data_IF_405542697718
#
_entry.id   IF_405542697718
#
_cell.length_a   1.000
_cell.length_b   1.000
_cell.length_c   1.000
_cell.angle_alpha   90.00
_cell.angle_beta   90.00
_cell.angle_gamma   90.00
#
_symmetry.space_group_name_H-M   'P 1'
#
loop_
_entity.id
_entity.type
_entity.pdbx_description
1 polymer ?
#
# COMPACT_ATOMS: atom_id res chain seq x y z
N UNK A 1 21.66 -20.79 3.81
CA UNK A 1 20.91 -19.38 4.19
C UNK A 1 20.64 -18.70 2.81
N UNK A 2 19.39 -18.41 2.60
CA UNK A 2 19.00 -17.76 1.04
C UNK A 2 19.25 -16.25 1.20
N UNK A 3 20.26 -15.60 0.46
CA UNK A 3 20.38 -14.38 1.09
C UNK A 3 19.94 -13.40 -0.30
N UNK A 4 19.30 -12.56 0.68
CA UNK A 4 17.82 -11.50 -0.44
C UNK A 4 18.75 -10.24 -0.07
N UNK A 5 18.86 -9.30 -0.85
CA UNK A 5 19.06 -8.07 -1.12
C UNK A 5 18.08 -7.15 -1.35
N UNK A 6 16.88 -6.59 -0.65
CA UNK A 6 15.52 -5.55 -0.38
C UNK A 6 16.26 -4.63 -0.88
N UNK A 7 15.29 -4.34 -2.08
CA UNK A 7 15.70 -2.71 -2.43
C UNK A 7 14.35 -2.18 -1.90
N UNK A 8 14.09 -1.40 -1.24
CA UNK A 8 12.80 -0.54 -0.75
C UNK A 8 12.42 0.40 -1.41
N UNK A 9 11.32 0.86 -1.55
CA UNK A 9 10.57 1.93 -2.25
C UNK A 9 11.66 3.16 -2.09
N UNK A 10 11.00 3.88 -2.59
CA UNK A 10 11.56 5.47 -2.28
C UNK A 10 11.07 5.74 -0.91
N UNK A 11 11.08 7.65 -0.71
CA UNK A 11 9.81 8.13 0.31
C UNK A 11 8.50 7.96 0.44
N UNK A 12 7.62 7.26 -0.21
CA UNK A 12 6.53 7.18 -0.95
C UNK A 12 5.76 6.65 0.61
N UNK A 13 5.07 7.03 1.63
CA UNK A 13 4.86 6.57 2.44
C UNK A 13 4.00 5.09 2.66
N UNK A 14 3.05 5.13 1.36
CA UNK A 14 1.82 4.56 1.10
C UNK A 14 2.85 3.26 1.13
N UNK A 15 3.87 3.09 0.48
CA UNK A 15 4.59 1.86 0.31
C UNK A 15 5.48 1.61 1.44
N UNK A 16 5.63 2.13 2.41
CA UNK A 16 6.89 1.37 3.36
C UNK A 16 6.63 0.49 3.83
N UNK A 17 5.46 0.08 4.51
CA UNK A 17 4.30 -0.78 5.15
C UNK A 17 4.60 -2.13 4.13
N UNK A 18 4.82 -2.26 3.27
CA UNK A 18 4.70 -2.93 2.09
C UNK A 18 6.36 -3.54 2.25
N UNK A 19 6.95 -2.60 2.21
CA UNK A 19 8.48 -2.71 1.68
C UNK A 19 8.47 -3.62 3.27
N UNK A 20 8.39 -3.31 4.39
CA UNK A 20 8.44 -3.82 5.75
C UNK A 20 7.67 -5.50 5.78
N UNK A 21 6.84 -5.46 5.42
CA UNK A 21 5.92 -6.63 4.98
C UNK A 21 6.98 -7.55 4.44
N UNK A 22 7.33 -7.03 3.16
CA UNK A 22 8.20 -8.40 2.57
C UNK A 22 9.37 -8.85 3.18
N UNK A 23 10.28 -7.77 3.85
CA UNK A 23 11.34 -7.92 4.52
C UNK A 23 10.76 -9.04 5.87
N UNK A 24 9.62 -8.93 6.56
CA UNK A 24 9.55 -9.94 7.43
C UNK A 24 8.86 -11.06 7.11
N UNK A 25 8.39 -11.04 5.74
CA UNK A 25 7.87 -12.79 4.81
C UNK A 25 9.23 -12.92 4.12
N UNK A 26 10.06 -12.28 3.85
CA UNK A 26 11.70 -13.04 3.79
C UNK A 26 12.05 -13.96 5.13
N UNK A 27 12.34 -12.95 5.97
CA UNK A 27 13.11 -13.18 7.07
C UNK A 27 12.07 -14.64 7.80
N UNK A 28 10.85 -15.09 7.71
CA UNK A 28 10.40 -16.21 8.40
C UNK A 28 10.43 -16.67 7.47
N UNK A 29 10.69 -16.78 6.30
CA UNK A 29 10.85 -18.32 5.47
C UNK A 29 12.54 -18.17 5.55
N UNK A 30 12.82 -18.35 6.66
CA UNK A 30 15.05 -18.14 6.96
C UNK A 30 15.86 -17.57 5.74
N UNK A 31 15.30 -16.36 5.25
CA UNK A 31 16.49 -15.59 4.41
C UNK A 31 17.42 -14.34 5.66
N UNK A 32 18.74 -14.18 4.71
CA UNK A 32 19.37 -13.33 5.37
C UNK A 32 19.08 -12.04 4.60
N UNK A 33 18.17 -11.37 5.37
CA UNK A 33 17.65 -9.63 4.05
C UNK A 33 18.63 -8.84 4.26
N UNK A 34 19.04 -7.89 3.42
CA UNK A 34 19.81 -6.54 3.47
C UNK A 34 19.17 -6.03 3.09
N UNK A 35 18.79 -4.79 3.45
CA UNK A 35 17.85 -3.42 2.85
C UNK A 35 18.45 -2.61 2.08
N UNK A 36 18.32 -1.60 1.14
CA UNK A 36 18.51 -0.42 0.60
C UNK A 36 17.67 0.17 0.47
N UNK A 37 17.61 1.18 2.23
CA UNK A 37 16.35 2.08 2.03
C UNK A 37 17.21 3.53 1.09
N UNK A 38 15.67 2.91 0.00
CA UNK A 38 16.37 4.35 -0.90
C UNK A 38 15.60 5.54 -0.59
N UNK A 39 14.78 5.21 0.16
CA UNK A 39 13.85 6.67 0.84
C UNK A 39 14.99 7.90 1.66
N UNK A 40 15.76 7.07 2.45
CA UNK A 40 17.32 7.65 3.19
C UNK A 40 17.86 8.36 2.09
N UNK A 41 18.18 7.65 1.51
CA UNK A 41 19.33 7.98 0.51
C UNK A 41 19.06 9.05 -0.62
N UNK A 42 17.77 8.89 -1.11
CA UNK A 42 17.29 10.06 -2.16
C UNK A 42 16.85 11.20 -0.92
N UNK A 43 16.65 11.11 -0.10
CA UNK A 43 16.23 12.42 1.09
C UNK A 43 17.77 13.08 1.62
N UNK A 44 18.89 12.21 1.65
CA UNK A 44 19.86 12.28 1.79
C UNK A 44 20.67 13.15 0.55
N UNK A 45 20.41 12.68 -0.49
CA UNK A 45 20.97 13.16 -1.42
C UNK A 45 19.98 14.69 -1.95
N UNK A 46 18.93 14.82 -1.69
CA UNK A 46 18.02 15.97 -2.14
C UNK A 46 18.54 17.24 -0.98
N UNK A 47 18.63 16.90 0.11
CA UNK A 47 18.95 17.65 1.33
C UNK A 47 20.78 18.21 0.96
N UNK A 48 21.71 17.18 -0.11
CA UNK A 48 23.02 18.25 -0.22
C UNK A 48 22.98 18.66 -1.11
N UNK A 49 22.13 18.37 -2.77
CA UNK A 49 22.05 19.22 -3.85
C UNK A 49 21.26 20.56 -3.08
N UNK A 50 20.31 20.39 -2.61
CA UNK A 50 20.19 21.98 -1.63
C UNK A 50 21.21 22.56 -1.23
N UNK A 51 21.69 22.07 -0.10
CA UNK A 51 22.80 22.86 0.06
C UNK A 51 23.76 23.29 -0.68
N UNK A 52 23.81 22.38 -1.48
CA UNK A 52 24.70 23.12 -2.84
C UNK A 52 24.18 24.16 -3.31
N UNK A 53 23.07 24.51 -3.38
CA UNK A 53 22.79 25.83 -3.92
C UNK A 53 21.77 24.91 -5.66
N UNK A 54 21.58 23.88 -5.25
CA UNK A 54 20.65 23.07 -6.64
C UNK A 54 19.21 22.96 -6.45
N UNK A 55 18.57 23.68 -6.73
CA UNK A 55 17.12 23.45 -6.64
C UNK A 55 16.64 21.83 -6.96
N UNK A 56 15.83 20.40 -6.14
CA UNK A 56 15.22 19.93 -6.14
C UNK A 56 14.02 19.81 -6.13
N UNK A 57 13.33 19.68 -7.42
CA UNK A 57 11.67 19.79 -7.40
C UNK A 57 11.25 18.26 -7.09
N UNK A 58 11.52 17.58 -7.08
CA UNK A 58 11.13 16.09 -6.88
C UNK A 58 12.02 15.13 -7.06
N UNK A 59 11.68 13.79 -5.78
CA UNK A 59 13.09 12.61 -6.08
C UNK A 59 13.35 12.28 -7.33
N UNK A 60 13.26 12.56 -8.28
CA UNK A 60 13.64 12.13 -9.56
C UNK A 60 15.23 12.42 -9.68
N UNK A 61 14.74 13.73 -9.58
CA UNK A 61 16.02 14.82 -9.73
C UNK A 61 17.28 14.25 -9.30
N UNK A 62 16.70 13.23 -8.16
CA UNK A 62 18.36 12.27 -7.36
C UNK A 62 18.40 11.34 -7.56
N UNK A 63 17.73 10.40 -8.15
CA UNK A 63 17.33 9.19 -8.32
C UNK A 63 18.76 8.29 -9.03
N UNK A 64 19.48 8.57 -10.11
CA UNK A 64 20.53 8.48 -10.86
C UNK A 64 21.48 8.32 -9.27
N UNK A 65 21.73 9.39 -8.27
CA UNK A 65 22.32 9.08 -7.01
C UNK A 65 22.51 7.62 -6.19
N UNK A 66 21.37 7.55 -6.26
CA UNK A 66 20.97 5.78 -5.44
C UNK A 66 21.80 5.07 -6.24
N UNK A 67 21.48 4.95 -7.58
CA UNK A 67 22.20 3.98 -8.49
C UNK A 67 23.22 3.36 -7.87
N UNK A 68 24.54 3.90 -7.68
CA UNK A 68 25.39 3.19 -7.26
C UNK A 68 25.19 2.83 -5.76
N UNK A 69 24.40 3.06 -5.06
CA UNK A 69 24.32 2.80 -3.52
C UNK A 69 23.62 0.82 -4.01
N UNK A 70 22.64 0.69 -4.76
CA UNK A 70 22.61 -0.01 -5.30
C UNK A 70 23.12 -1.08 -5.71
N UNK A 71 24.14 -0.96 -6.64
CA UNK A 71 25.06 -1.70 -7.42
C UNK A 71 26.46 -2.30 -5.97
N UNK A 72 26.95 -1.03 -4.91
CA UNK A 72 27.63 -1.39 -4.17
C UNK A 72 27.06 -2.48 -3.03
N UNK A 73 25.90 -2.55 -3.25
CA UNK A 73 25.40 -3.29 -1.98
C UNK A 73 25.08 -4.85 -2.61
N UNK A 74 24.59 -4.70 -3.61
CA UNK A 74 24.41 -5.79 -4.51
C UNK A 74 25.55 -6.65 -4.60
N UNK A 75 27.10 -5.92 -5.22
CA UNK A 75 28.49 -6.18 -5.21
C UNK A 75 29.03 -6.77 -4.15
N UNK A 76 28.77 -6.20 -3.24
CA UNK A 76 29.67 -6.47 -2.06
C UNK A 76 29.18 -7.87 -1.35
N UNK A 77 28.21 -7.91 -1.33
CA UNK A 77 26.95 -8.79 -0.86
C UNK A 77 26.97 -10.27 -1.67
N UNK A 78 26.69 -9.75 -2.85
CA UNK A 78 26.54 -11.03 -3.43
C UNK A 78 25.54 -11.74 -3.26
N UNK A 79 23.76 -11.30 -3.44
CA UNK A 79 22.56 -12.22 -2.97
C UNK A 79 22.63 -13.33 -3.86
N UNK A 80 21.94 -14.34 -3.38
CA UNK A 80 20.91 -15.04 -4.04
C UNK A 80 20.03 -14.34 -4.80
N UNK A 81 19.29 -13.34 -4.59
CA UNK A 81 18.25 -13.44 -4.90
C UNK A 81 18.07 -11.49 -4.50
N UNK A 82 17.71 -10.73 -5.94
CA UNK A 82 17.57 -9.18 -5.53
C UNK A 82 15.59 -8.81 -5.61
N UNK A 83 15.41 -8.45 -4.29
CA UNK A 83 13.72 -7.98 -4.91
C UNK A 83 13.17 -6.67 -4.40
N UNK A 84 13.07 -6.15 -5.64
CA UNK A 84 13.13 -4.56 -5.53
C UNK A 84 11.29 -4.15 -5.47
N UNK A 85 10.93 -3.92 -4.09
CA UNK A 85 9.86 -3.01 -4.16
C UNK A 85 9.33 -1.92 -4.52
N UNK A 86 7.88 -1.64 -5.47
CA UNK A 86 7.56 -0.27 -6.43
C UNK A 86 8.36 -0.19 -7.64
N UNK A 87 10.02 0.26 -7.60
CA UNK A 87 10.91 0.34 -8.66
C UNK A 87 10.97 1.82 -8.57
N UNK A 88 10.13 2.65 -8.57
CA UNK A 88 10.04 4.14 -9.28
C UNK A 88 11.64 4.42 -9.50
N UNK A 89 12.23 4.19 -8.50
CA UNK A 89 14.07 4.92 -8.33
C UNK A 89 14.96 3.97 -8.59
N UNK A 90 14.60 3.01 -9.27
CA UNK A 90 15.18 2.44 -10.00
C UNK A 90 15.65 2.24 -11.77
N UNK A 91 16.83 2.54 -11.80
CA UNK A 91 17.75 2.62 -13.03
C UNK A 91 16.86 1.28 -13.69
N UNK A 92 16.72 0.81 -15.25
CA UNK A 92 17.00 0.34 -16.23
C UNK A 92 18.08 -0.44 -15.95
N UNK A 93 19.22 0.50 -16.53
CA UNK A 93 20.67 0.58 -16.22
C UNK A 93 20.86 -0.46 -15.07
N UNK A 94 20.99 -0.32 -13.90
CA UNK A 94 21.21 -0.89 -12.59
C UNK A 94 20.64 -2.22 -13.21
N UNK A 95 19.42 -2.41 -12.88
CA UNK A 95 18.74 -4.07 -13.48
C UNK A 95 19.73 -4.84 -14.49
N UNK A 96 19.82 -4.23 -15.35
CA UNK A 96 21.09 -4.98 -16.60
C UNK A 96 22.26 -5.04 -16.12
N UNK A 97 22.86 -4.55 -15.09
CA UNK A 97 24.52 -4.86 -14.24
C UNK A 97 24.08 -5.71 -13.68
N UNK A 98 22.81 -5.86 -12.31
CA UNK A 98 22.55 -7.32 -12.10
C UNK A 98 22.63 -8.45 -12.50
N UNK A 99 21.84 -8.16 -13.44
CA UNK A 99 21.57 -9.48 -14.17
C UNK A 99 22.60 -9.98 -15.63
N UNK A 100 23.43 -8.86 -15.68
CA UNK A 100 24.43 -9.46 -16.34
C UNK A 100 25.90 -10.07 -15.91
N UNK A 101 25.30 -9.75 -14.40
CA UNK A 101 26.29 -10.39 -13.31
C UNK A 101 25.37 -11.91 -12.49
N UNK A 102 24.85 -12.36 -13.56
CA UNK A 102 23.95 -13.57 -12.94
C UNK A 102 23.06 -13.42 -11.54
N UNK A 103 22.80 -11.95 -11.12
CA UNK A 103 21.86 -11.28 -9.70
C UNK A 103 20.56 -11.91 -10.14
N UNK A 104 19.98 -12.87 -9.57
CA UNK A 104 18.37 -12.72 -9.89
C UNK A 104 17.93 -11.52 -9.35
N UNK A 105 16.62 -10.77 -9.91
CA UNK A 105 15.74 -9.88 -9.56
C UNK A 105 14.12 -10.10 -9.93
N UNK A 106 13.57 -10.08 -8.81
CA UNK A 106 12.01 -9.95 -9.06
C UNK A 106 11.70 -8.28 -8.85
N UNK A 107 10.93 -7.49 -9.50
CA UNK A 107 10.18 -6.35 -9.16
C UNK A 107 8.95 -6.98 -8.68
N UNK A 108 8.81 -6.09 -7.36
CA UNK A 108 6.99 -6.10 -6.79
C UNK A 108 6.13 -4.56 -7.11
N UNK A 109 5.26 -4.35 -7.91
CA UNK A 109 5.16 -3.48 -8.96
C UNK A 109 3.49 -3.34 -7.77
N UNK A 110 3.48 -2.40 -6.57
CA UNK A 110 2.81 -2.10 -6.04
C UNK A 110 1.52 -1.12 -6.18
N UNK A 111 1.81 0.06 -7.67
CA UNK A 111 0.49 0.93 -7.80
C UNK A 111 0.13 0.88 -8.94
N UNK A 112 -0.41 -0.48 -9.04
CA UNK A 112 -1.57 -0.93 -10.32
C UNK A 112 -2.47 -1.01 -9.41
N UNK A 113 -3.78 -0.12 -10.30
CA UNK A 113 -3.43 -0.09 -12.33
C UNK A 113 -2.98 0.94 -11.93
N UNK A 114 -2.75 2.13 -11.27
CA UNK A 114 -2.13 4.11 -11.30
C UNK A 114 -1.33 4.17 -12.36
N UNK A 115 -0.13 3.44 -12.11
CA UNK A 115 1.03 3.89 -12.57
C UNK A 115 1.90 2.45 -13.89
N UNK A 116 0.88 1.43 -14.13
CA UNK A 116 1.17 0.66 -14.64
C UNK A 116 2.11 0.74 -15.99
N UNK A 117 1.26 1.37 -17.08
CA UNK A 117 1.95 2.42 -17.80
C UNK A 117 3.42 2.87 -17.94
N UNK A 118 3.44 3.22 -16.90
CA UNK A 118 5.00 3.77 -16.71
C UNK A 118 5.97 3.27 -16.37
N UNK A 119 5.33 1.84 -15.63
CA UNK A 119 6.16 1.17 -15.03
C UNK A 119 6.98 -0.52 -15.68
N UNK A 120 5.48 -0.70 -16.42
CA UNK A 120 5.85 -1.65 -17.28
C UNK A 120 6.73 -2.32 -18.32
N UNK A 121 7.85 -0.90 -18.70
CA UNK A 121 8.87 -1.11 -18.94
C UNK A 121 10.15 -1.62 -18.54
N UNK A 122 9.83 -1.27 -17.34
CA UNK A 122 10.56 -1.69 -16.62
C UNK A 122 11.25 -3.07 -15.77
N UNK A 123 9.59 -3.77 -16.25
CA UNK A 123 9.52 -5.39 -15.84
C UNK A 123 10.37 -6.07 -17.11
N UNK A 124 11.00 -5.44 -18.51
CA UNK A 124 12.13 -5.96 -19.03
C UNK A 124 13.52 -6.58 -18.40
N UNK A 125 13.61 -5.55 -17.67
CA UNK A 125 14.85 -5.85 -17.33
C UNK A 125 14.78 -6.93 -15.60
N UNK A 126 13.88 -7.28 -15.26
CA UNK A 126 13.52 -8.60 -14.09
C UNK A 126 13.82 -9.52 -14.60
N UNK A 127 13.71 -10.34 -13.98
CA UNK A 127 13.98 -12.37 -13.97
C UNK A 127 12.42 -12.38 -13.76
N UNK A 128 11.71 -12.00 -12.75
CA UNK A 128 10.18 -12.29 -12.59
C UNK A 128 9.45 -10.46 -12.18
N UNK A 129 8.10 -10.47 -11.92
CA UNK A 129 7.76 -9.24 -11.94
C UNK A 129 6.54 -9.70 -11.09
N UNK A 130 5.87 -9.14 -10.18
CA UNK A 130 4.95 -9.43 -9.71
C UNK A 130 3.81 -7.99 -9.73
N UNK A 131 2.53 -8.15 -9.90
CA UNK A 131 1.74 -7.00 -9.98
C UNK A 131 0.35 -7.26 -8.67
N UNK A 132 -0.04 -6.17 -8.49
CA UNK A 132 -0.99 -6.58 -7.06
C UNK A 132 -2.14 -6.41 -8.08
N UNK A 133 -2.64 -6.08 -8.95
CA UNK A 133 -3.64 -6.02 -9.73
C UNK A 133 -3.76 -6.88 -11.08
N UNK A 134 -4.56 -7.83 -11.30
CA UNK A 134 -4.87 -8.53 -12.49
C UNK A 134 -4.87 -7.82 -13.72
N UNK A 135 -5.79 -6.66 -13.74
CA UNK A 135 -6.06 -5.80 -15.11
C UNK A 135 -5.05 -5.33 -15.97
N UNK A 136 -4.35 -5.53 -15.57
CA UNK A 136 -3.07 -5.04 -16.63
C UNK A 136 -1.78 -5.78 -16.91
N UNK A 137 -2.29 -7.28 -16.52
CA UNK A 137 -1.38 -8.67 -16.45
C UNK A 137 -0.50 -8.29 -18.08
N UNK A 138 -1.63 -8.19 -18.78
CA UNK A 138 -1.10 -8.69 -20.45
C UNK A 138 -0.12 -7.31 -20.72
N UNK A 139 0.02 -6.09 -20.36
CA UNK A 139 0.42 -5.44 -20.26
C UNK A 139 1.97 -5.37 -19.84
N UNK A 140 2.20 -6.14 -18.58
CA UNK A 140 3.88 -6.61 -17.99
C UNK A 140 4.25 -7.74 -19.00
N UNK A 141 3.10 -8.11 -19.27
CA UNK A 141 3.89 -9.56 -19.84
C UNK A 141 3.91 -9.31 -21.51
N UNK A 142 3.84 -7.81 -21.96
CA UNK A 142 4.16 -7.66 -23.31
C UNK A 142 5.85 -7.65 -23.04
N UNK A 143 6.04 -6.95 -22.47
CA UNK A 143 7.62 -6.76 -20.96
C UNK A 143 8.20 -8.09 -20.61
N UNK A 144 7.89 -8.69 -20.08
CA UNK A 144 7.87 -10.18 -19.59
C UNK A 144 7.09 -10.96 -19.37
N UNK A 145 7.08 -12.01 -19.98
CA UNK A 145 6.64 -13.42 -19.62
C UNK A 145 6.29 -14.05 -18.16
N UNK A 146 7.15 -13.68 -17.60
CA UNK A 146 7.48 -14.09 -16.28
C UNK A 146 6.79 -13.22 -15.26
N UNK A 147 5.90 -12.46 -15.42
CA UNK A 147 4.83 -11.58 -15.04
C UNK A 147 3.34 -12.43 -13.62
N UNK A 148 3.29 -12.13 -12.64
CA UNK A 148 2.49 -13.02 -12.10
C UNK A 148 1.78 -12.00 -11.02
N UNK A 149 0.27 -12.40 -11.02
CA UNK A 149 -0.58 -11.29 -9.50
C UNK A 149 -0.21 -12.28 -8.27
N UNK A 150 -0.43 -11.42 -7.82
CA UNK A 150 -0.43 -11.61 -6.26
C UNK A 150 -1.03 -10.54 -5.69
N UNK A 151 -2.13 -11.04 -5.01
CA UNK A 151 -3.11 -9.73 -4.24
C UNK A 151 -2.61 -9.01 -2.93
N UNK A 152 -2.90 -7.74 -2.48
CA UNK A 152 -2.04 -7.29 -1.79
C UNK A 152 -2.02 -8.31 -0.13
N UNK A 153 -0.54 -8.07 0.40
CA UNK A 153 -0.56 -8.80 2.09
C UNK A 153 -0.64 -8.33 2.58
N UNK A 154 -0.43 -8.86 3.73
CA UNK A 154 -0.32 -8.16 5.59
C UNK A 154 -0.09 -9.13 6.27
N UNK A 155 0.75 -7.86 7.20
CA UNK A 155 2.00 -8.75 8.17
C UNK A 155 1.26 -8.79 9.10
N UNK A 156 1.71 -9.96 9.89
CA UNK A 156 0.92 -11.05 11.13
C UNK A 156 1.26 -10.10 12.71
N UNK A 157 2.46 -9.51 12.61
CA UNK A 157 3.44 -8.78 13.40
C UNK A 157 2.72 -7.48 13.81
N UNK A 158 2.20 -6.74 12.33
CA UNK A 158 1.62 -5.69 12.69
C UNK A 158 0.55 -5.54 12.62
N UNK A 159 -0.51 -6.19 11.85
CA UNK A 159 -1.81 -6.01 11.76
C UNK A 159 -2.78 -7.40 12.21
N UNK A 160 -2.66 -7.09 13.89
CA UNK A 160 -3.82 -7.72 14.24
C UNK A 160 -4.48 -6.57 15.25
N UNK A 161 -5.48 -6.89 16.05
CA UNK A 161 -6.30 -6.42 16.71
C UNK A 161 -5.69 -6.10 17.70
N UNK A 162 -5.69 -4.69 18.42
CA UNK A 162 -5.21 -4.02 19.91
C UNK A 162 -6.11 -4.02 21.14
N UNK A 163 -5.77 -4.29 21.96
CA UNK A 163 -6.56 -3.40 23.23
C UNK A 163 -6.17 -2.21 23.10
N UNK A 164 -7.28 -1.19 23.16
CA UNK A 164 -6.88 0.30 22.93
C UNK A 164 -7.68 0.90 23.90
N UNK A 165 -7.38 2.16 24.28
CA UNK A 165 -8.15 2.91 24.81
C UNK A 165 -9.22 3.67 24.45
N UNK A 166 -9.93 4.61 25.28
CA UNK A 166 -11.61 5.30 24.96
C UNK A 166 -10.61 6.18 23.74
N UNK A 167 -9.54 6.86 23.90
CA UNK A 167 -9.26 8.05 22.34
C UNK A 167 -9.27 7.19 21.33
N UNK A 168 -9.40 6.56 20.74
CA UNK A 168 -9.31 5.58 19.51
C UNK A 168 -10.40 4.70 19.37
N UNK A 169 -11.36 5.00 20.51
CA UNK A 169 -12.58 4.86 19.88
C UNK A 169 -13.75 6.06 19.21
N UNK A 170 -14.53 5.17 17.95
CA UNK A 170 -15.46 6.21 16.89
C UNK A 170 -16.43 5.02 16.93
N UNK A 171 -17.72 5.70 15.92
CA UNK A 171 -17.98 4.52 15.32
C UNK A 171 -18.09 4.73 13.73
N UNK A 172 -16.89 5.63 13.10
CA UNK A 172 -16.49 5.34 11.95
C UNK A 172 -14.76 6.02 12.04
N UNK A 173 -14.51 5.23 11.24
CA UNK A 173 -13.31 5.54 10.85
C UNK A 173 -12.75 5.43 9.62
N UNK A 174 -12.03 6.63 9.22
CA UNK A 174 -11.23 6.20 7.35
C UNK A 174 -9.56 7.07 7.72
N UNK A 175 -8.66 6.38 7.53
CA UNK A 175 -7.33 6.26 7.74
C UNK A 175 -6.44 6.41 5.68
N UNK A 176 -6.58 7.76 5.68
CA UNK A 176 -5.57 7.91 4.29
C UNK A 176 -5.45 9.39 3.81
N UNK A 177 -4.94 9.47 2.75
CA UNK A 177 -4.71 10.72 2.17
C UNK A 177 -5.95 11.73 1.53
N UNK A 178 -6.22 12.94 2.03
CA UNK A 178 -7.60 14.03 1.38
C UNK A 178 -7.31 14.39 0.32
N UNK A 179 -7.42 13.50 -0.48
CA UNK A 179 -7.72 13.80 -1.87
C UNK A 179 -8.96 14.45 -2.48
N UNK A 180 -9.02 14.98 -3.47
CA UNK A 180 -10.17 15.84 -3.74
C UNK A 180 -11.79 14.86 -3.64
N UNK A 181 -11.45 14.25 -4.58
CA UNK A 181 -12.72 13.57 -4.63
C UNK A 181 -13.21 12.56 -2.98
N UNK A 182 -12.08 11.90 -2.41
CA UNK A 182 -12.44 11.50 -0.63
C UNK A 182 -13.18 12.78 0.02
N UNK A 183 -12.02 14.15 -0.13
CA UNK A 183 -12.59 14.94 0.14
C UNK A 183 -14.23 15.65 0.30
N UNK A 184 -14.72 15.26 -1.41
CA UNK A 184 -15.89 15.85 -1.90
C UNK A 184 -17.11 14.96 -1.46
N UNK A 185 -16.32 13.52 -1.47
CA UNK A 185 -17.84 12.26 -0.66
C UNK A 185 -17.90 12.68 0.76
N UNK A 186 -16.66 12.65 1.76
CA UNK A 186 -17.23 13.00 3.01
C UNK A 186 -17.60 14.12 3.32
N UNK A 187 -17.39 15.43 2.82
CA UNK A 187 -18.33 16.70 3.39
C UNK A 187 -19.90 16.43 2.84
N UNK A 188 -19.90 15.67 1.73
CA UNK A 188 -21.54 15.29 1.11
C UNK A 188 -22.13 14.38 2.14
N UNK A 189 -21.24 13.40 2.89
CA UNK A 189 -21.94 12.21 3.54
C UNK A 189 -22.50 13.10 5.09
N UNK A 190 -23.65 12.82 5.40
CA UNK A 190 -24.16 13.15 6.85
C UNK A 190 -23.85 12.26 7.81
N UNK A 191 -23.59 13.03 8.52
CA UNK A 191 -22.29 12.23 9.89
C UNK A 191 -23.06 12.98 11.17
N UNK A 192 -24.60 13.39 11.25
CA UNK A 192 -25.29 13.76 11.75
C UNK A 192 -25.18 12.76 13.43
N UNK A 193 -25.23 12.55 14.09
CA UNK A 193 -24.99 11.59 15.50
C UNK A 193 -24.14 10.66 15.47
N UNK A 194 -23.40 10.42 14.41
CA UNK A 194 -21.93 9.80 14.21
C UNK A 194 -20.71 9.95 14.54
N UNK A 195 -19.84 9.22 15.03
CA UNK A 195 -18.65 9.70 15.45
C UNK A 195 -17.60 9.31 14.79
N UNK A 196 -16.90 10.28 13.80
CA UNK A 196 -15.76 10.24 12.22
C UNK A 196 -14.85 10.53 13.69
N UNK A 197 -13.81 9.61 12.81
CA UNK A 197 -12.80 9.86 12.99
C UNK A 197 -11.08 9.74 11.55
N UNK A 198 -11.08 10.90 11.12
CA UNK A 198 -10.27 11.17 9.85
C UNK A 198 -8.67 10.96 10.38
N UNK A 199 -7.85 10.46 9.77
CA UNK A 199 -6.08 9.71 9.77
C UNK A 199 -5.23 9.79 8.80
N UNK A 200 -4.42 10.17 8.44
CA UNK A 200 -3.36 10.56 7.40
C UNK A 200 -3.11 11.33 7.11
N UNK A 201 -2.38 11.77 5.45
CA UNK A 201 -2.48 12.64 5.51
C UNK A 201 -3.14 13.93 5.10
N UNK A 202 -3.67 15.00 5.84
CA UNK A 202 -4.84 15.86 5.73
C UNK A 202 -4.57 17.29 5.59
N UNK A 203 -3.43 17.67 5.50
CA UNK A 203 -2.66 19.04 5.27
C UNK A 203 -3.28 19.73 4.07
N UNK A 204 -3.88 19.10 3.40
CA UNK A 204 -4.08 19.51 2.10
C UNK A 204 -6.01 19.94 2.41
N UNK A 205 -6.98 19.60 3.93
CA UNK A 205 -7.88 19.86 4.03
C UNK A 205 -7.80 21.60 4.28
N UNK A 206 -8.82 22.35 3.19
CA UNK A 206 -9.20 23.71 3.65
C UNK A 206 -9.58 23.71 4.78
N UNK A 207 -9.65 25.73 5.44
CA UNK A 207 -9.45 26.31 7.10
C UNK A 207 -10.60 25.66 7.03
N UNK A 208 -11.72 26.05 5.85
CA UNK A 208 -13.01 26.49 6.21
C UNK A 208 -14.41 24.64 5.90
N UNK A 209 -13.27 23.65 5.55
CA UNK A 209 -13.97 22.70 5.31
C UNK A 209 -14.81 22.07 6.98
N UNK A 210 -15.86 21.11 6.51
CA UNK A 210 -16.14 20.92 8.13
C UNK A 210 -15.72 19.47 8.30
N UNK A 211 -14.89 18.79 7.76
CA UNK A 211 -14.20 17.66 8.05
C UNK A 211 -13.04 17.74 9.15
N UNK A 212 -12.60 19.14 9.23
CA UNK A 212 -11.43 19.46 10.23
C UNK A 212 -11.69 19.15 11.58
N UNK A 213 -12.88 19.49 12.08
CA UNK A 213 -13.46 18.66 13.44
C UNK A 213 -12.92 16.99 13.67
N UNK A 214 -13.12 16.67 12.84
CA UNK A 214 -12.78 14.71 12.35
C UNK A 214 -11.46 14.36 12.48
N UNK A 215 -10.86 14.95 12.32
CA UNK A 215 -9.30 15.17 12.27
C UNK A 215 -8.60 14.38 13.26
N UNK A 216 -8.04 12.71 13.60
CA UNK A 216 -7.96 12.77 15.11
C UNK A 216 -6.38 12.71 15.20
N UNK A 217 -5.65 13.62 14.67
CA UNK A 217 -3.74 14.00 15.01
C UNK A 217 -3.78 15.21 14.36
N UNK A 218 -2.57 15.85 14.72
CA UNK A 218 -2.51 17.29 14.15
C UNK A 218 -2.62 17.10 12.79
N UNK A 219 -2.85 17.42 12.19
CA UNK A 219 -3.63 17.82 10.76
C UNK A 219 -2.31 18.16 9.70
N UNK A 220 -1.19 19.06 10.12
CA UNK A 220 -0.02 19.36 9.51
C UNK A 220 0.79 18.17 9.52
N UNK A 221 0.73 17.09 10.70
CA UNK A 221 1.34 15.85 10.33
C UNK A 221 0.61 14.38 9.62
N UNK A 222 1.10 13.47 8.80
CA UNK A 222 0.77 12.27 8.29
C UNK A 222 1.14 11.17 9.79
N UNK A 223 -0.21 10.74 9.68
CA UNK A 223 -0.71 9.93 11.10
C UNK A 223 0.18 8.45 10.67
N UNK A 224 0.98 8.10 11.73
CA UNK A 224 1.89 7.13 11.63
C UNK A 224 1.39 5.61 11.46
N UNK A 225 1.78 4.88 11.01
CA UNK A 225 1.35 3.44 10.33
C UNK A 225 0.87 2.38 11.46
N UNK A 226 1.49 2.83 12.75
CA UNK A 226 0.98 2.47 14.00
C UNK A 226 0.40 2.64 14.86
N UNK A 227 -0.07 4.00 14.78
CA UNK A 227 -1.28 4.70 15.43
C UNK A 227 -2.94 4.28 14.17
N UNK A 228 -2.49 3.98 12.61
CA UNK A 228 -3.61 3.65 12.03
C UNK A 228 -4.22 2.07 12.85
N UNK A 229 -3.27 1.10 12.75
CA UNK A 229 -4.07 0.06 14.02
C UNK A 229 -4.25 -0.15 14.71
N UNK A 230 -4.17 1.14 15.97
CA UNK A 230 -5.20 1.25 17.08
C UNK A 230 -6.66 2.19 16.66
N UNK A 231 -6.21 3.08 15.96
CA UNK A 231 -7.68 3.53 15.41
C UNK A 231 -8.41 2.68 14.80
N UNK A 232 -7.94 1.76 13.23
CA UNK A 232 -8.62 0.76 12.79
C UNK A 232 -9.34 -0.68 14.49
N UNK A 233 -8.58 -0.59 15.56
CA UNK A 233 -9.17 -1.48 16.49
C UNK A 233 -9.97 -0.86 17.65
N UNK A 234 -10.27 0.45 17.77
CA UNK A 234 -10.85 1.11 17.93
C UNK A 234 -12.04 1.61 17.88
N UNK A 235 -12.40 1.61 16.48
CA UNK A 235 -13.57 1.98 15.71
C UNK A 235 -14.66 0.54 15.50
N UNK A 236 -16.05 0.94 15.45
CA UNK A 236 -17.19 0.32 15.28
C UNK A 236 -16.98 0.12 13.56
N UNK A 237 -16.79 0.81 12.72
CA UNK A 237 -16.83 0.73 11.01
C UNK A 237 -15.80 1.03 10.84
N UNK A 238 -14.94 0.82 9.37
CA UNK A 238 -13.78 1.79 8.99
C UNK A 238 -14.80 1.74 7.46
N UNK A 239 -14.51 2.97 6.57
CA UNK A 239 -14.33 3.09 5.06
C UNK A 239 -13.27 2.69 4.51
N UNK A 240 -13.39 2.12 3.21
CA UNK A 240 -12.62 2.24 2.28
C UNK A 240 -12.98 2.75 1.28
N UNK A 241 -12.09 3.82 0.68
CA UNK A 241 -12.28 5.09 -0.43
C UNK A 241 -11.11 5.33 -1.58
N UNK A 242 -11.53 4.30 -2.56
CA UNK A 242 -10.10 4.34 -3.31
C UNK A 242 -9.87 5.96 -4.05
N UNK A 243 -8.86 5.94 -4.39
CA UNK A 243 -7.86 7.14 -5.01
C UNK A 243 -8.70 7.02 -6.28
N UNK A 244 -9.19 7.77 -6.98
CA UNK A 244 -9.55 8.90 -8.30
C UNK A 244 -8.76 9.56 -9.21
N UNK A 245 -7.66 10.09 -7.98
CA UNK A 245 -6.68 10.87 -9.09
C UNK A 245 -5.51 10.18 -8.87
N UNK A 246 -5.99 9.72 -10.71
CA UNK A 246 -4.61 9.16 -11.58
C UNK A 246 -4.53 10.09 -12.33
N UNK A 247 -3.02 9.77 -13.08
CA UNK A 247 -2.47 10.96 -14.05
C UNK A 247 -3.04 10.70 -15.32
N UNK A 248 -4.04 9.35 -15.39
CA UNK A 248 -4.66 9.40 -16.50
C UNK A 248 -6.34 8.52 -16.04
N UNK A 249 -7.28 9.22 -16.59
CA UNK A 249 -8.34 9.24 -16.95
C UNK A 249 -8.90 7.74 -17.01
N UNK A 250 -8.67 7.27 -17.92
CA UNK A 250 -8.37 5.83 -18.24
C UNK A 250 -8.18 4.53 -17.46
N UNK A 251 -7.46 4.76 -16.22
CA UNK A 251 -7.13 4.04 -15.38
C UNK A 251 -7.46 3.78 -14.08
N UNK A 252 -8.70 4.57 -14.19
CA UNK A 252 -9.72 5.07 -12.54
C UNK A 252 -9.94 3.69 -11.65
N UNK A 253 -10.62 2.24 -12.52
CA UNK A 253 -11.48 1.13 -11.95
C UNK A 253 -10.44 -0.24 -11.99
N UNK A 254 -9.42 -0.05 -10.81
CA UNK A 254 -8.85 -1.24 -10.23
C UNK A 254 -9.72 -2.39 -10.30
N UNK A 255 -9.34 -3.21 -10.31
CA UNK A 255 -9.85 -4.67 -10.16
C UNK A 255 -9.99 -5.55 -8.98
N UNK A 256 -8.68 -5.34 -8.29
CA UNK A 256 -8.16 -5.72 -6.83
C UNK A 256 -8.84 -4.95 -5.63
N UNK A 257 -8.83 -5.29 -4.54
CA UNK A 257 -8.87 -4.56 -3.21
C UNK A 257 -7.73 -4.07 -2.92
N UNK A 258 -7.62 -2.97 -2.15
CA UNK A 258 -6.24 -2.03 -1.86
C UNK A 258 -5.87 -2.63 -0.47
N UNK A 259 -4.61 -2.37 -0.68
CA UNK A 259 -4.09 -2.60 0.92
C UNK A 259 -4.64 -2.33 1.90
N UNK A 260 -5.34 -1.34 2.43
CA UNK A 260 -6.04 -1.18 3.29
C UNK A 260 -7.18 -2.13 3.57
N UNK A 261 -8.03 -2.58 2.73
CA UNK A 261 -8.91 -3.33 2.78
C UNK A 261 -8.47 -4.64 3.28
N UNK A 262 -7.29 -5.47 2.66
CA UNK A 262 -6.45 -6.67 3.56
C UNK A 262 -6.06 -6.19 4.75
N UNK A 263 -5.94 -5.30 4.86
CA UNK A 263 -5.26 -4.74 6.69
C UNK A 263 -6.36 -4.54 7.52
N UNK A 264 -7.54 -3.59 6.84
CA UNK A 264 -9.19 -4.04 7.77
C UNK A 264 -9.47 -5.20 8.13
N UNK A 265 -9.25 -6.02 6.87
CA UNK A 265 -9.57 -7.80 7.11
C UNK A 265 -9.00 -8.66 7.86
N UNK A 266 -7.78 -8.73 7.73
CA UNK A 266 -6.59 -9.20 8.73
C UNK A 266 -7.13 -8.85 10.45
N UNK A 267 -7.29 -7.33 10.51
CA UNK A 267 -7.62 -7.05 11.80
C UNK A 267 -8.65 -7.51 12.43
N UNK A 268 -10.06 -7.76 11.84
CA UNK A 268 -11.19 -8.59 12.12
C UNK A 268 -12.35 -7.00 11.73
N UNK A 269 -11.67 -6.22 11.44
CA UNK A 269 -12.28 -5.20 11.55
C UNK A 269 -13.56 -4.61 10.40
N UNK A 270 -14.54 -4.78 10.82
CA UNK A 270 -15.87 -4.29 9.61
C UNK A 270 -15.27 -3.08 8.94
N UNK A 271 -15.98 -3.08 7.83
CA UNK A 271 -15.43 -1.95 6.93
C UNK A 271 -16.63 -2.09 5.93
N UNK A 272 -16.90 -0.47 5.07
CA UNK A 272 -17.77 -0.19 3.89
C UNK A 272 -16.94 0.30 2.49
N UNK A 273 -16.69 -0.32 1.78
CA UNK A 273 -16.20 0.24 0.52
C UNK A 273 -16.59 0.37 -0.62
N UNK A 274 -15.94 1.29 -1.68
CA UNK A 274 -16.34 1.48 -2.53
C UNK A 274 -16.17 0.02 -3.22
N UNK A 275 -16.72 -0.14 -4.74
CA UNK A 275 -17.08 -1.54 -5.03
C UNK A 275 -16.11 -1.41 -6.41
N UNK A 276 -15.18 -2.52 -6.37
CA UNK A 276 -14.39 -3.14 -7.19
C UNK A 276 -14.85 -4.38 -7.49
N UNK A 277 -14.13 -5.57 -9.10
CA UNK A 277 -14.26 -6.30 -9.03
C UNK A 277 -13.85 -7.64 -8.37
N UNK A 278 -12.95 -7.57 -7.53
CA UNK A 278 -12.70 -8.46 -6.26
C UNK A 278 -13.42 -8.70 -5.52
N UNK A 279 -13.76 -7.36 -5.07
CA UNK A 279 -15.02 -7.39 -3.82
C UNK A 279 -16.36 -7.99 -4.84
N UNK A 280 -17.00 -7.68 -5.61
CA UNK A 280 -17.97 -8.09 -6.25
C UNK A 280 -17.90 -10.01 -6.44
N UNK A 281 -16.87 -10.18 -6.87
CA UNK A 281 -16.46 -11.89 -7.18
C UNK A 281 -16.21 -12.42 -5.81
N UNK A 282 -15.26 -11.99 -4.90
CA UNK A 282 -14.77 -13.23 -3.89
C UNK A 282 -15.33 -12.37 -2.59
N UNK A 283 -15.62 -11.13 -2.65
CA UNK A 283 -15.80 -10.46 -0.82
C UNK A 283 -17.27 -9.76 -0.71
N UNK A 284 -18.31 -10.63 -1.85
CA UNK A 284 -19.53 -10.00 -2.07
C UNK A 284 -20.40 -10.03 -0.70
N UNK A 285 -19.84 -10.23 0.59
CA UNK A 285 -20.30 -9.97 1.95
C UNK A 285 -19.82 -8.80 2.29
N UNK A 286 -18.75 -8.30 1.95
CA UNK A 286 -18.28 -7.39 2.26
C UNK A 286 -19.26 -5.94 1.32
N UNK A 287 -20.12 -4.75 2.77
CA UNK A 287 -21.14 -3.99 2.11
C UNK A 287 -19.96 -3.27 1.13
N UNK A 288 -20.60 -2.37 -0.02
CA UNK A 288 -20.46 -1.80 -1.02
C UNK A 288 -21.43 -0.49 -0.64
N UNK A 289 -20.86 1.16 -1.09
CA UNK A 289 -21.43 1.92 -1.48
C UNK A 289 -21.61 2.96 -2.47
N UNK A 290 -22.71 3.37 -3.03
CA UNK A 290 -22.73 4.28 -4.35
C UNK A 290 -23.20 5.70 -4.15
N UNK A 291 -22.01 6.46 -3.77
CA UNK A 291 -22.27 7.54 -3.67
C UNK A 291 -22.37 9.15 -2.12
N UNK A 292 -22.68 9.66 -2.03
CA UNK A 292 -22.45 9.91 -0.18
C UNK A 292 -23.95 9.49 0.36
N UNK A 293 -25.48 9.68 -0.70
CA UNK A 293 -26.66 9.34 0.54
C UNK A 293 -26.52 7.64 0.82
N UNK A 294 -26.14 7.05 -0.24
CA UNK A 294 -26.01 5.71 -0.19
C UNK A 294 -25.28 5.36 1.13
N UNK A 295 -23.82 6.05 0.93
CA UNK A 295 -23.24 5.46 2.59
C UNK A 295 -23.81 5.76 3.57
N UNK A 296 -24.61 6.96 3.69
CA UNK A 296 -25.44 7.67 4.79
C UNK A 296 -25.99 6.81 5.30
N UNK A 297 -27.00 6.27 4.68
CA UNK A 297 -28.35 4.92 4.67
C UNK A 297 -27.48 4.32 5.14
N UNK A 298 -26.44 3.57 4.92
CA UNK A 298 -25.65 2.12 5.24
C UNK A 298 -25.04 2.33 6.55
N UNK A 299 -24.10 3.31 6.64
CA UNK A 299 -23.35 3.39 7.84
C UNK A 299 -24.90 3.47 9.03
N UNK A 300 -25.66 4.49 8.90
CA UNK A 300 -26.84 4.27 9.83
C UNK A 300 -27.21 2.83 10.57
N UNK A 301 -27.71 2.43 9.00
CA UNK A 301 -28.20 0.39 9.20
C UNK A 301 -27.17 -0.15 10.00
N UNK A 302 -25.87 -0.33 9.25
CA UNK A 302 -24.61 -1.07 9.85
C UNK A 302 -24.73 -0.66 11.83
N UNK A 303 -24.30 0.58 12.06
CA UNK A 303 -24.06 1.02 13.37
C UNK A 303 -24.65 0.62 14.18
N UNK A 304 -26.54 0.17 13.62
CA UNK A 304 -27.51 -0.12 14.73
C UNK A 304 -27.06 -1.83 14.74
N UNK A 305 -26.59 -2.76 13.59
CA UNK A 305 -26.50 -4.19 13.62
C UNK A 305 -25.17 -4.95 14.47
N UNK A 306 -24.81 -4.80 15.38
CA UNK A 306 -23.25 -5.18 16.14
C UNK A 306 -22.81 -6.65 15.51
N UNK A 307 -24.08 -7.58 15.31
CA UNK A 307 -23.89 -8.83 15.25
C UNK A 307 -23.66 -9.10 13.55
N UNK A 308 -24.55 -8.44 12.67
CA UNK A 308 -24.27 -8.57 11.52
C UNK A 308 -22.36 -8.15 11.59
N UNK A 309 -22.32 -6.53 11.61
CA UNK A 309 -21.02 -6.05 11.65
C UNK A 309 -19.88 -7.81 11.97
N UNK A 310 -19.99 -7.98 12.77
CA UNK A 310 -19.02 -9.00 13.44
C UNK A 310 -18.70 -10.00 12.84
N UNK A 311 -19.87 -10.93 11.98
CA UNK A 311 -20.20 -11.95 10.82
C UNK A 311 -18.89 -11.80 9.84
N UNK A 312 -19.34 -10.42 9.20
CA UNK A 312 -19.28 -9.38 7.89
C UNK A 312 -17.78 -9.59 8.17
N UNK A 313 -17.47 -9.02 9.41
CA UNK A 313 -15.66 -9.01 9.70
C UNK A 313 -14.91 -9.84 10.19
N UNK A 314 -15.53 -11.36 10.39
CA UNK A 314 -15.20 -12.73 10.33
C UNK A 314 -14.91 -13.46 9.53
N UNK A 315 -15.56 -12.90 8.11
CA UNK A 315 -15.65 -13.87 7.13
C UNK A 315 -14.26 -13.11 6.37
N UNK A 316 -14.41 -11.92 6.25
CA UNK A 316 -13.00 -10.94 5.29
C UNK A 316 -12.11 -11.65 6.16
N UNK A 317 -11.95 -11.74 7.59
CA UNK A 317 -10.73 -11.97 8.48
C UNK A 317 -10.22 -13.58 7.70
N UNK A 318 -10.93 -14.47 7.59
CA UNK A 318 -11.43 -15.47 6.95
C UNK A 318 -10.38 -15.88 5.74
N UNK A 319 -11.09 -14.84 4.72
CA UNK A 319 -10.77 -14.91 3.64
C UNK A 319 -9.63 -14.11 2.96
N UNK A 320 -8.70 -13.66 3.90
CA UNK A 320 -7.39 -13.34 4.07
C UNK A 320 -6.49 -13.49 4.37
N UNK A 321 -7.20 -14.90 5.19
CA UNK A 321 -5.79 -15.16 6.45
C UNK A 321 -4.37 -15.74 5.13
N UNK A 322 -4.68 -16.74 4.10
CA UNK A 322 -3.63 -16.78 3.55
C UNK A 322 -2.85 -15.51 2.31
N UNK A 323 -3.24 -14.44 2.68
CA UNK A 323 -2.54 -12.92 1.76
C UNK A 323 -1.54 -12.59 3.07
N UNK A 324 -0.97 -13.28 3.38
CA UNK A 324 0.14 -13.00 4.51
C UNK A 324 1.68 -12.69 3.85
N UNK A 325 2.74 -11.45 3.99
CA UNK A 325 3.61 -11.39 3.49
C UNK A 325 5.02 -12.49 3.32
N UNK A 326 4.43 -13.45 4.85
CA UNK A 326 4.95 -14.98 4.72
C UNK A 326 5.04 -15.90 3.47
N UNK A 327 3.52 -15.79 2.87
CA UNK A 327 2.99 -16.57 1.99
C UNK A 327 3.12 -16.17 1.18
N UNK A 328 3.29 -15.17 0.69
CA UNK A 328 4.03 -14.52 -0.48
C UNK A 328 5.22 -14.56 -0.66
N UNK A 329 6.09 -14.30 0.27
CA UNK A 329 7.55 -14.31 -0.34
C UNK A 329 8.08 -15.35 -0.44
N UNK A 330 7.29 -16.56 0.35
CA UNK A 330 7.29 -18.45 0.30
C UNK A 330 6.82 -18.46 -1.18
N UNK A 331 5.83 -18.10 -1.94
CA UNK A 331 5.29 -18.29 -3.03
C UNK A 331 6.63 -17.69 -4.36
N UNK A 332 7.11 -16.72 -3.59
CA UNK A 332 8.01 -15.98 -4.85
C UNK A 332 9.33 -16.77 -4.71
N UNK A 333 10.15 -16.88 -3.50
CA UNK A 333 11.22 -17.93 -3.18
C UNK A 333 10.80 -19.05 -4.03
N UNK A 334 9.74 -19.65 -4.03
CA UNK A 334 9.99 -21.05 -4.75
C UNK A 334 9.44 -20.64 -6.12
N UNK A 335 9.86 -19.87 -6.70
CA UNK A 335 9.44 -19.62 -7.93
C UNK A 335 10.31 -19.04 -9.03
N UNK A 336 11.57 -18.58 -7.95
CA UNK A 336 12.31 -17.69 -8.98
C UNK A 336 14.15 -18.10 -8.03
N UNK A 337 14.02 -19.17 -7.27
CA UNK A 337 14.90 -19.83 -6.55
C UNK A 337 14.83 -21.59 -7.24
#
# INVERSE_FOLDING_TARGET
MTRVLLVEPGPDFSVADVADGWRAGLEANGCDVRSVPLGEYLGYFAAAQTAAGVDVESWHDVADMVQPVIRSAAFEWWPDLTVVVSGFYVSARTLNLLRARNLPTVIIFTESPYEDRDQAPLAAFADAVIVNDPTNLDLFREHNKHTYYLPHGWNPAKHYRRKVGPDYASDVCFVGSAFPSRIELLEAVDWSGIDLALAGHWSPLRDDSPLRQYVAHDIDQCCPNDETVKLYSGTKASLNIYRKEAQRPDLVDGWAMGPREVELAALGTFYITEPRGENRERFSFVPTFDGPDDLSEKLRWWLAHDDERTEVARKAQAAVAGHTFTEHAKRVLSSVL
#
